data_IF_207425891728
#
_entry.id   IF_207425891728
#
_cell.length_a   1.000
_cell.length_b   1.000
_cell.length_c   1.000
_cell.angle_alpha   90.00
_cell.angle_beta   90.00
_cell.angle_gamma   90.00
#
_symmetry.space_group_name_H-M   'P 1'
#
loop_
_entity.id
_entity.type
_entity.pdbx_description
1 polymer ?
#
# COMPACT_ATOMS: atom_id res chain seq x y z
N UNK A 1 25.53 14.56 9.94
CA UNK A 1 25.70 13.48 8.59
C UNK A 1 24.54 14.02 7.12
N UNK A 2 25.63 14.47 6.85
CA UNK A 2 25.35 14.86 5.32
C UNK A 2 24.22 13.88 4.57
N UNK A 3 23.28 14.02 3.68
CA UNK A 3 22.48 13.24 3.08
C UNK A 3 23.22 11.96 2.06
N UNK A 4 24.59 12.29 1.75
CA UNK A 4 25.89 11.64 1.22
C UNK A 4 26.45 10.78 1.77
N UNK A 5 26.01 10.68 3.07
CA UNK A 5 27.03 9.11 3.90
C UNK A 5 26.20 8.63 3.88
N UNK A 6 24.80 8.90 3.79
CA UNK A 6 23.87 7.57 3.99
C UNK A 6 23.60 6.66 2.39
N UNK A 7 24.38 7.98 1.51
CA UNK A 7 24.32 6.83 -0.55
C UNK A 7 25.41 6.36 0.11
N UNK A 8 25.86 6.01 0.58
CA UNK A 8 27.66 5.24 0.64
C UNK A 8 27.26 3.92 0.66
N UNK A 9 26.51 3.24 1.83
CA UNK A 9 26.28 2.48 2.29
C UNK A 9 25.32 1.61 1.62
N UNK A 10 25.13 1.63 0.13
CA UNK A 10 23.69 1.19 -0.05
C UNK A 10 23.57 1.28 -1.85
N UNK A 11 24.84 1.75 -2.21
CA UNK A 11 25.29 1.80 -3.68
C UNK A 11 25.93 0.62 -4.25
N UNK A 12 25.84 -0.17 -3.54
CA UNK A 12 25.78 -1.78 -4.51
C UNK A 12 24.22 -2.71 -4.73
N UNK A 13 23.64 -1.57 -4.56
CA UNK A 13 22.26 -2.49 -5.19
C UNK A 13 21.75 -1.18 -5.67
N UNK A 14 22.31 -0.43 -6.91
CA UNK A 14 21.32 -0.14 -8.17
C UNK A 14 20.75 -0.58 -9.12
N UNK A 15 19.63 -1.16 -9.10
CA UNK A 15 18.67 -1.63 -10.12
C UNK A 15 19.17 -0.81 -11.85
N UNK A 16 18.99 -1.76 -12.41
CA UNK A 16 19.15 -1.50 -14.08
C UNK A 16 17.58 -0.59 -14.19
N UNK A 17 17.81 0.43 -15.37
CA UNK A 17 16.80 1.83 -15.72
C UNK A 17 15.50 0.70 -16.12
N UNK A 18 15.58 -0.23 -16.70
CA UNK A 18 14.34 -0.64 -17.30
C UNK A 18 13.68 -1.80 -16.14
N UNK A 19 14.26 -2.48 -15.17
CA UNK A 19 13.76 -2.77 -14.02
C UNK A 19 13.14 -1.91 -13.12
N UNK A 20 13.99 -0.62 -12.96
CA UNK A 20 12.94 0.20 -11.94
C UNK A 20 11.82 0.91 -12.85
N UNK A 21 11.78 1.28 -14.27
CA UNK A 21 10.63 1.47 -15.13
C UNK A 21 9.71 0.58 -14.65
N UNK A 22 9.40 -0.83 -15.13
CA UNK A 22 8.43 -1.23 -14.89
C UNK A 22 8.20 -1.81 -13.67
N UNK A 23 9.11 -1.99 -12.80
CA UNK A 23 8.23 -1.88 -10.87
C UNK A 23 7.45 -0.91 -10.81
N UNK A 24 7.99 0.22 -11.13
CA UNK A 24 7.32 1.49 -10.81
C UNK A 24 5.76 1.33 -11.32
N UNK A 25 5.42 1.00 -12.83
CA UNK A 25 4.58 0.85 -13.61
C UNK A 25 3.64 -0.04 -13.26
N UNK A 26 4.04 -1.12 -12.76
CA UNK A 26 3.09 -2.51 -12.20
C UNK A 26 2.90 -2.73 -10.76
N UNK A 27 3.87 -1.76 -10.14
CA UNK A 27 2.90 -1.20 -8.80
C UNK A 27 2.17 -0.16 -8.92
N UNK A 28 2.28 0.92 -9.33
CA UNK A 28 1.08 1.65 -9.68
C UNK A 28 -0.25 1.47 -10.34
N UNK A 29 -0.17 0.15 -10.73
CA UNK A 29 -1.43 -0.41 -11.81
C UNK A 29 -1.97 -1.65 -10.25
N UNK A 30 -0.68 -2.24 -10.13
CA UNK A 30 -1.59 -3.23 -8.86
C UNK A 30 -2.17 -2.27 -7.56
N UNK A 31 -1.59 -1.36 -7.32
CA UNK A 31 -2.32 -0.57 -6.15
C UNK A 31 -3.72 -0.11 -6.65
N UNK A 32 -3.55 0.72 -7.63
CA UNK A 32 -4.66 1.46 -8.08
C UNK A 32 -5.49 0.44 -8.10
N UNK A 33 -5.62 -0.46 -8.61
CA UNK A 33 -6.52 -1.74 -9.03
C UNK A 33 -6.94 -2.43 -8.20
N UNK A 34 -6.07 -2.48 -7.04
CA UNK A 34 -6.03 -3.60 -5.60
C UNK A 34 -6.84 -2.78 -4.84
N UNK A 35 -6.65 -1.45 -4.19
CA UNK A 35 -7.31 -0.54 -3.70
C UNK A 35 -7.79 0.31 -3.45
N UNK A 36 -7.54 0.80 -4.73
CA UNK A 36 -8.23 2.24 -5.49
C UNK A 36 -9.57 2.29 -6.02
N UNK A 37 -9.83 1.08 -7.28
CA UNK A 37 -11.21 0.61 -7.87
C UNK A 37 -11.71 -0.91 -7.14
N UNK A 38 -10.56 -1.47 -5.97
CA UNK A 38 -11.55 -2.13 -5.53
C UNK A 38 -12.52 -1.06 -4.29
N UNK A 39 -14.14 -1.28 -4.01
CA UNK A 39 -14.32 -0.53 -3.13
C UNK A 39 -14.85 -1.55 -1.12
N UNK A 40 -14.93 -0.44 -0.03
CA UNK A 40 -14.93 -1.53 0.80
C UNK A 40 -16.14 -2.58 0.83
N UNK A 41 -17.26 -2.15 0.12
CA UNK A 41 -18.12 -2.97 -0.03
C UNK A 41 -17.63 -4.28 -0.81
N UNK A 42 -17.09 -4.63 -1.74
CA UNK A 42 -16.87 -5.35 -2.33
C UNK A 42 -15.84 -6.39 -1.89
N UNK A 43 -15.02 -5.59 -1.03
CA UNK A 43 -13.74 -6.35 -0.35
C UNK A 43 -14.31 -7.16 0.81
N UNK A 44 -15.46 -6.89 1.52
CA UNK A 44 -16.45 -7.84 2.35
C UNK A 44 -17.38 -8.36 1.97
N UNK A 45 -17.95 -8.58 0.49
CA UNK A 45 -19.02 -9.36 0.10
C UNK A 45 -18.27 -10.21 -0.77
N UNK A 46 -16.82 -9.96 -0.97
CA UNK A 46 -15.94 -10.96 -1.43
C UNK A 46 -15.67 -12.39 -0.24
N UNK A 47 -15.13 -12.20 1.07
CA UNK A 47 -14.94 -12.79 1.56
C UNK A 47 -16.40 -14.18 1.65
N UNK A 48 -17.67 -14.31 1.46
CA UNK A 48 -18.67 -15.07 0.96
C UNK A 48 -19.00 -15.69 -0.60
N UNK A 49 -18.68 -14.72 -1.42
CA UNK A 49 -19.02 -14.81 -2.70
C UNK A 49 -18.02 -14.65 -4.16
N UNK A 50 -17.78 -16.02 -4.66
CA UNK A 50 -16.76 -16.16 -5.41
C UNK A 50 -16.81 -15.16 -6.74
N UNK A 51 -18.18 -15.02 -7.26
CA UNK A 51 -18.82 -14.08 -7.91
C UNK A 51 -17.76 -12.99 -8.12
N UNK A 52 -17.98 -12.07 -6.48
CA UNK A 52 -17.26 -10.61 -6.26
C UNK A 52 -15.64 -10.96 -6.43
N UNK A 53 -15.27 -12.13 -6.40
CA UNK A 53 -13.38 -12.40 -6.77
C UNK A 53 -13.27 -11.77 -8.03
N UNK A 54 -14.60 -12.46 -8.54
CA UNK A 54 -14.32 -12.65 -10.55
C UNK A 54 -14.62 -11.02 -10.75
N UNK A 55 -15.47 -10.17 -10.42
CA UNK A 55 -15.47 -9.22 -10.70
C UNK A 55 -14.70 -8.09 -10.51
N UNK A 56 -13.91 -8.30 -8.79
CA UNK A 56 -13.09 -7.77 -8.65
C UNK A 56 -11.66 -7.90 -9.53
N UNK A 57 -11.44 -9.05 -10.24
CA UNK A 57 -10.16 -9.48 -10.63
C UNK A 57 -10.73 -9.28 -12.29
N UNK A 58 -11.57 -8.66 -12.98
CA UNK A 58 -11.72 -7.75 -13.83
C UNK A 58 -11.56 -6.16 -13.96
N UNK A 59 -12.33 -5.95 -13.13
CA UNK A 59 -11.62 -4.30 -12.33
C UNK A 59 -10.30 -3.85 -12.45
N UNK A 60 -9.47 -5.21 -11.66
CA UNK A 60 -8.04 -4.86 -11.17
C UNK A 60 -7.49 -5.01 -12.72
N UNK A 61 -7.88 -5.94 -13.77
CA UNK A 61 -7.24 -5.81 -15.11
C UNK A 61 -7.19 -4.33 -15.41
N UNK A 62 -7.97 -3.04 -15.41
CA UNK A 62 -8.51 -2.05 -15.98
C UNK A 62 -6.98 -1.04 -15.89
N UNK A 63 -6.08 -0.76 -14.96
CA UNK A 63 -4.85 0.28 -15.07
C UNK A 63 -3.89 -0.71 -15.65
N UNK A 64 -4.08 -1.93 -15.85
CA UNK A 64 -2.67 -2.98 -16.85
C UNK A 64 -3.44 -2.31 -18.39
N UNK A 65 -4.19 -2.98 -18.63
CA UNK A 65 -4.99 -1.94 -19.99
C UNK A 65 -4.24 -1.38 -20.49
N UNK A 66 -4.62 -0.15 -19.76
CA UNK A 66 -4.36 1.35 -19.97
C UNK A 66 -2.43 1.54 -20.20
N UNK A 67 -1.82 0.66 -19.24
CA UNK A 67 -0.19 0.75 -19.20
C UNK A 67 0.16 -0.22 -20.47
N UNK A 68 -0.48 -1.42 -21.00
CA UNK A 68 -0.39 -1.91 -22.23
C UNK A 68 -0.75 -0.79 -23.31
N UNK A 69 -1.79 -0.43 -23.63
CA UNK A 69 -1.73 0.99 -24.79
C UNK A 69 -1.19 1.84 -24.71
N UNK A 70 -0.24 2.34 -23.29
CA UNK A 70 1.10 3.27 -23.19
C UNK A 70 2.21 2.67 -24.27
N UNK A 71 1.91 1.17 -23.92
CA UNK A 71 3.32 0.63 -24.61
C UNK A 71 3.59 0.79 -26.02
N UNK A 72 2.15 0.17 -26.34
CA UNK A 72 1.59 -0.22 -28.30
C UNK A 72 1.75 1.17 -28.89
N UNK A 73 1.28 2.77 -27.73
CA UNK A 73 1.58 3.78 -28.40
C UNK A 73 2.21 4.35 -28.56
N UNK A 74 3.60 4.02 -28.00
CA UNK A 74 5.02 4.38 -27.94
C UNK A 74 6.07 3.38 -29.13
N UNK A 75 4.92 2.23 -29.40
CA UNK A 75 5.63 1.23 -30.24
C UNK A 75 6.65 0.25 -29.54
N UNK A 76 6.45 0.18 -28.09
CA UNK A 76 7.22 -0.60 -27.26
C UNK A 76 6.93 -1.74 -27.34
N UNK A 77 6.11 -2.04 -27.29
CA UNK A 77 5.15 -3.69 -27.32
C UNK A 77 5.79 -4.41 -27.83
N UNK A 78 5.90 -5.50 -27.15
CA UNK A 78 6.08 -6.57 -28.09
C UNK A 78 5.09 -7.86 -26.80
N UNK A 79 5.13 -9.42 -27.79
CA UNK A 79 3.91 -10.17 -27.43
C UNK A 79 4.64 -10.62 -26.02
N UNK A 80 6.06 -11.06 -25.66
CA UNK A 80 6.78 -11.34 -24.43
C UNK A 80 6.20 -10.31 -23.07
N UNK A 81 6.16 -8.65 -23.50
CA UNK A 81 5.70 -8.09 -22.21
C UNK A 81 4.30 -7.82 -22.28
N UNK A 82 3.18 -8.18 -22.85
CA UNK A 82 1.87 -8.16 -23.08
C UNK A 82 1.17 -10.10 -22.59
N UNK A 83 2.11 -10.91 -22.98
CA UNK A 83 2.28 -12.24 -22.17
C UNK A 83 2.73 -12.06 -20.69
N UNK A 84 3.53 -11.63 -20.27
CA UNK A 84 3.89 -11.03 -18.93
C UNK A 84 3.16 -10.49 -18.29
N UNK A 85 2.89 -9.25 -18.56
CA UNK A 85 1.41 -8.51 -17.89
C UNK A 85 0.46 -9.16 -18.35
N UNK A 86 -0.08 -9.70 -18.57
CA UNK A 86 -1.64 -10.48 -18.70
C UNK A 86 -1.29 -11.50 -17.39
N UNK A 87 -0.07 -12.30 -17.27
CA UNK A 87 -0.05 -13.24 -16.50
C UNK A 87 -0.04 -13.10 -15.22
N UNK A 88 0.35 -11.08 -14.84
CA UNK A 88 0.49 -10.58 -13.32
C UNK A 88 -1.24 -10.86 -13.07
N UNK A 89 -1.92 -10.08 -14.16
CA UNK A 89 -2.99 -10.19 -13.92
C UNK A 89 -3.84 -11.41 -13.64
N UNK A 90 -4.05 -12.26 -14.48
CA UNK A 90 -4.06 -13.53 -14.05
C UNK A 90 -3.12 -14.59 -12.60
N UNK A 91 -2.25 -14.25 -12.28
CA UNK A 91 -1.81 -14.68 -11.24
C UNK A 91 -2.43 -14.03 -9.82
N UNK A 92 -2.72 -12.73 -10.09
CA UNK A 92 -3.81 -12.15 -8.88
C UNK A 92 -4.94 -12.70 -8.62
N UNK A 93 -5.71 -12.84 -9.81
CA UNK A 93 -6.53 -13.33 -9.56
C UNK A 93 -7.22 -14.79 -9.27
N UNK A 94 -5.72 -15.52 -9.84
CA UNK A 94 -5.68 -17.17 -9.17
C UNK A 94 -5.20 -16.80 -7.29
N UNK A 95 -4.52 -15.79 -7.27
CA UNK A 95 -4.03 -15.63 -5.25
C UNK A 95 -5.13 -15.45 -4.61
N UNK A 96 -6.22 -14.46 -5.35
CA UNK A 96 -7.20 -13.80 -4.75
C UNK A 96 -8.47 -15.37 -4.63
N UNK A 97 -8.81 -16.04 -5.33
CA UNK A 97 -9.34 -16.91 -5.69
C UNK A 97 -8.96 -18.16 -4.58
N UNK A 98 -7.61 -18.96 -4.63
CA UNK A 98 -7.57 -19.48 -3.56
C UNK A 98 -7.81 -18.90 -1.92
N UNK A 99 -7.33 -17.44 -2.17
CA UNK A 99 -7.34 -17.42 -0.69
C UNK A 99 -9.03 -17.53 -0.13
N UNK A 100 -10.16 -16.64 -1.12
CA UNK A 100 -11.30 -16.68 -0.78
C UNK A 100 -11.89 -18.31 -0.76
N UNK A 101 -11.36 -19.57 -1.58
CA UNK A 101 -11.44 -21.26 -1.66
C UNK A 101 -11.23 -21.32 0.35
N UNK A 102 -9.89 -21.00 0.24
CA UNK A 102 -9.09 -21.44 1.76
C UNK A 102 -10.18 -20.86 2.85
N UNK A 103 -10.80 -19.53 2.92
CA UNK A 103 -11.28 -19.00 4.15
C UNK A 103 -12.31 -19.87 4.04
N UNK A 104 -13.32 -19.90 2.87
CA UNK A 104 -14.57 -20.83 2.74
C UNK A 104 -14.53 -22.17 3.21
N UNK A 105 -13.49 -22.40 2.69
CA UNK A 105 -13.79 -24.15 3.01
C UNK A 105 -13.03 -24.70 4.29
N UNK A 106 -12.44 -23.52 4.99
CA UNK A 106 -11.86 -24.61 6.46
C UNK A 106 -12.64 -23.52 7.30
N UNK A 107 -13.58 -22.97 6.79
CA UNK A 107 -14.83 -22.00 7.79
C UNK A 107 -14.01 -21.00 8.83
N UNK A 108 -13.14 -20.35 8.60
CA UNK A 108 -12.66 -19.13 9.35
C UNK A 108 -13.12 -18.55 10.20
N UNK A 109 -14.48 -18.10 9.75
CA UNK A 109 -15.27 -17.33 11.09
C UNK A 109 -15.83 -18.80 12.22
N UNK A 110 -15.54 -19.88 12.19
CA UNK A 110 -16.13 -20.64 13.40
C UNK A 110 -14.91 -20.61 14.80
N UNK A 111 -13.59 -20.14 14.28
CA UNK A 111 -12.54 -20.08 14.60
C UNK A 111 -12.50 -18.94 15.85
N UNK A 112 -12.11 -19.20 17.32
CA UNK A 112 -11.86 -18.41 18.43
C UNK A 112 -10.88 -17.34 17.99
N UNK A 113 -9.86 -17.84 16.78
CA UNK A 113 -8.68 -16.77 16.61
C UNK A 113 -8.86 -16.59 15.28
N UNK A 114 -10.42 -16.18 14.85
CA UNK A 114 -10.47 -15.86 13.52
C UNK A 114 -9.69 -14.21 13.00
N UNK A 115 -9.96 -13.61 14.11
CA UNK A 115 -8.74 -12.21 13.59
C UNK A 115 -7.12 -12.29 13.23
N UNK A 116 -6.39 -13.39 13.72
CA UNK A 116 -4.86 -13.99 14.07
C UNK A 116 -5.27 -14.68 12.21
N UNK A 117 -6.17 -15.18 12.09
CA UNK A 117 -5.87 -16.09 10.97
C UNK A 117 -6.25 -15.25 9.55
N UNK A 118 -7.07 -14.52 9.51
CA UNK A 118 -7.82 -13.37 8.73
C UNK A 118 -6.31 -12.39 8.74
N UNK A 119 -5.63 -11.92 9.49
CA UNK A 119 -4.23 -11.15 9.36
C UNK A 119 -3.31 -11.82 8.91
N UNK A 120 -3.06 -13.06 8.92
CA UNK A 120 -1.83 -13.90 8.70
C UNK A 120 -2.69 -14.02 6.98
N UNK A 121 -3.45 -14.39 6.92
CA UNK A 121 -3.82 -14.62 5.19
C UNK A 121 -3.49 -13.06 4.75
N UNK A 122 -3.91 -11.92 5.60
CA UNK A 122 -3.77 -10.75 4.42
C UNK A 122 -2.89 -10.73 4.38
N UNK A 123 -1.53 -10.81 5.32
CA UNK A 123 -0.21 -10.20 5.27
C UNK A 123 0.49 -11.31 3.98
N UNK A 124 0.24 -12.66 4.29
CA UNK A 124 0.93 -13.59 2.97
C UNK A 124 -0.11 -13.18 1.13
N UNK A 125 -1.38 -13.03 1.64
CA UNK A 125 -1.78 -12.35 0.40
C UNK A 125 -1.12 -11.45 -0.45
N UNK A 126 -0.56 -10.20 0.23
CA UNK A 126 0.00 -9.02 -0.14
C UNK A 126 1.41 -9.43 -0.57
N UNK A 127 2.26 -10.22 0.01
CA UNK A 127 3.03 -10.94 -0.09
C UNK A 127 3.29 -11.53 -1.53
N UNK A 128 2.38 -12.64 -1.72
CA UNK A 128 2.19 -13.30 -2.67
C UNK A 128 2.28 -11.99 -4.18
N UNK A 129 1.35 -11.31 -4.15
CA UNK A 129 0.93 -10.37 -4.93
C UNK A 129 2.25 -9.57 -5.18
N UNK A 130 3.50 -9.10 -4.19
CA UNK A 130 4.14 -8.54 -4.55
C UNK A 130 5.34 -9.42 -5.35
N UNK A 131 5.49 -10.17 -4.80
CA UNK A 131 6.64 -11.04 -5.15
C UNK A 131 6.24 -11.28 -6.68
N UNK A 132 4.77 -11.55 -6.84
CA UNK A 132 4.52 -12.05 -8.61
C UNK A 132 4.87 -10.42 -9.60
N UNK A 133 4.57 -9.22 -8.95
CA UNK A 133 4.93 -8.17 -9.26
C UNK A 133 6.49 -7.70 -9.53
N UNK A 134 7.20 -7.89 -8.28
CA UNK A 134 8.78 -8.15 -8.70
C UNK A 134 9.68 -8.52 -9.52
N UNK A 135 8.62 -10.06 -9.71
CA UNK A 135 9.53 -11.02 -10.47
C UNK A 135 8.98 -10.83 -12.13
N UNK A 136 7.46 -10.22 -12.16
CA UNK A 136 7.45 -9.70 -13.55
C UNK A 136 8.36 -8.47 -14.27
N UNK A 137 8.76 -7.41 -13.36
CA UNK A 137 9.69 -6.28 -13.48
C UNK A 137 10.74 -7.18 -13.52
N UNK A 138 10.86 -7.86 -13.13
CA UNK A 138 12.69 -8.68 -13.85
C UNK A 138 12.36 -9.73 -14.96
N UNK A 139 11.71 -10.39 -14.85
CA UNK A 139 11.33 -11.03 -16.23
C UNK A 139 11.42 -9.37 -17.66
N UNK A 140 11.25 -8.64 -16.99
CA UNK A 140 11.04 -7.56 -17.94
C UNK A 140 12.34 -6.92 -18.12
N UNK A 141 13.03 -6.77 -17.45
CA UNK A 141 14.53 -6.13 -17.81
C UNK A 141 14.52 -6.62 -18.56
N UNK A 142 15.55 -5.22 -19.76
CA UNK A 142 15.62 -5.35 -21.34
C UNK A 142 15.24 -5.44 -21.93
N UNK A 143 13.70 -5.70 -22.11
CA UNK A 143 12.62 -5.33 -22.65
C UNK A 143 12.92 -3.92 -23.22
N UNK A 144 11.77 -3.29 -24.34
CA UNK A 144 11.97 -1.68 -24.63
C UNK A 144 11.30 -1.40 -23.62
N UNK A 145 11.42 -0.38 -22.97
CA UNK A 145 10.83 0.61 -22.54
C UNK A 145 10.56 1.99 -23.00
N UNK A 146 9.79 2.65 -22.90
CA UNK A 146 8.61 3.98 -23.55
C UNK A 146 9.60 5.22 -23.05
N UNK A 147 10.85 5.48 -23.77
CA UNK A 147 11.80 6.76 -23.66
C UNK A 147 10.79 8.20 -22.66
N UNK A 148 10.53 7.94 -21.48
CA UNK A 148 10.17 9.24 -20.81
C UNK A 148 11.15 9.94 -20.25
N UNK A 149 10.90 11.36 -20.27
CA UNK A 149 12.10 12.07 -19.65
C UNK A 149 11.74 12.33 -18.12
N UNK A 150 13.36 12.55 -17.56
CA UNK A 150 13.67 12.64 -16.53
C UNK A 150 12.41 13.20 -15.06
N UNK A 151 11.51 14.16 -15.74
CA UNK A 151 10.92 14.78 -14.94
C UNK A 151 9.27 13.88 -14.93
N UNK A 152 9.39 13.25 -16.40
CA UNK A 152 8.06 12.74 -16.12
C UNK A 152 7.86 11.35 -15.32
N UNK A 153 9.52 10.88 -15.42
CA UNK A 153 9.53 9.62 -14.39
C UNK A 153 9.62 9.90 -12.80
N UNK A 154 10.23 10.71 -12.11
CA UNK A 154 10.21 11.42 -11.23
C UNK A 154 8.89 11.64 -10.61
N UNK A 155 7.64 12.11 -11.49
CA UNK A 155 6.13 12.26 -11.33
C UNK A 155 5.79 10.92 -11.09
N UNK A 156 6.13 9.90 -12.13
CA UNK A 156 5.63 8.13 -12.09
C UNK A 156 5.68 7.98 -10.28
N UNK A 157 7.08 8.47 -9.81
CA UNK A 157 7.52 8.10 -8.11
C UNK A 157 6.81 8.23 -7.31
N UNK A 158 6.32 10.06 -7.87
CA UNK A 158 5.67 10.77 -6.36
C UNK A 158 3.95 10.00 -7.12
N UNK A 159 3.33 10.14 -7.62
CA UNK A 159 2.23 9.24 -7.98
C UNK A 159 2.03 7.89 -7.30
N UNK A 160 3.19 7.19 -7.60
CA UNK A 160 3.54 5.67 -6.97
C UNK A 160 3.45 5.69 -5.53
N UNK A 161 4.31 6.88 -4.52
CA UNK A 161 4.50 7.53 -3.44
C UNK A 161 3.21 7.27 -2.66
N UNK A 162 2.48 8.74 -3.33
CA UNK A 162 0.91 9.09 -2.94
C UNK A 162 -0.06 7.79 -2.37
N UNK A 163 0.13 6.73 -3.98
CA UNK A 163 -0.93 6.17 -3.49
C UNK A 163 -0.55 4.78 -3.08
N UNK A 164 0.15 4.71 -2.58
CA UNK A 164 0.87 3.85 -0.89
C UNK A 164 0.82 3.85 0.16
N UNK A 165 1.59 5.77 0.17
CA UNK A 165 0.95 6.11 1.61
C UNK A 165 -0.75 6.53 2.21
N UNK A 166 -1.31 6.52 0.95
CA UNK A 166 -2.78 6.39 1.13
C UNK A 166 -3.47 5.51 1.71
N UNK A 167 -4.19 5.14 0.86
CA UNK A 167 -5.39 3.72 1.26
C UNK A 167 -4.66 2.62 1.31
N UNK A 168 -3.97 1.94 0.65
CA UNK A 168 -2.91 1.02 1.26
C UNK A 168 -2.08 1.00 2.53
N UNK A 169 -1.36 2.09 2.80
CA UNK A 169 -0.93 2.04 4.05
C UNK A 169 -2.77 2.03 5.62
N UNK A 170 -3.13 3.02 4.98
CA UNK A 170 -4.99 2.83 5.90
C UNK A 170 -4.71 1.86 6.23
N UNK A 171 -5.48 1.02 5.22
CA UNK A 171 -6.10 -0.54 4.88
C UNK A 171 -4.78 -1.56 5.77
N UNK A 172 -3.62 -1.82 5.39
CA UNK A 172 -2.88 -2.53 6.25
C UNK A 172 -2.38 -2.22 7.76
N UNK A 173 -2.71 -1.22 8.32
CA UNK A 173 -2.68 -0.17 9.82
C UNK A 173 -4.11 -1.03 10.34
N UNK A 174 -4.82 -1.25 9.59
CA UNK A 174 -5.99 -1.34 10.23
C UNK A 174 -6.33 -3.01 10.46
N UNK A 175 -5.97 -3.64 9.43
CA UNK A 175 -5.77 -5.21 9.63
C UNK A 175 -5.19 -6.12 10.00
N UNK A 176 -3.85 -5.24 10.13
CA UNK A 176 -2.86 -6.12 11.09
C UNK A 176 -2.84 -5.09 12.55
N UNK A 177 -2.92 -4.55 13.27
CA UNK A 177 -3.14 -3.82 14.58
C UNK A 177 -4.59 -4.01 14.38
N UNK A 178 -5.62 -4.57 14.16
CA UNK A 178 -7.19 -4.30 14.64
C UNK A 178 -7.37 -4.97 16.04
N UNK A 179 -6.44 -5.71 16.33
CA UNK A 179 -6.74 -6.61 17.95
C UNK A 179 -6.65 -5.55 18.86
N UNK A 180 -5.62 -4.16 18.40
CA UNK A 180 -5.76 -2.94 19.03
C UNK A 180 -6.31 -2.36 19.57
N UNK A 181 -6.69 -2.26 18.42
CA UNK A 181 -8.26 -1.07 18.63
C UNK A 181 -9.09 -1.05 19.52
N UNK A 182 -9.15 0.15 20.65
CA UNK A 182 -10.17 -0.02 21.48
C UNK A 182 -11.57 -0.36 21.23
N UNK A 183 -11.98 -1.41 21.50
CA UNK A 183 -13.65 -1.82 21.68
C UNK A 183 -14.09 -0.18 22.39
N UNK A 184 -14.78 0.29 21.46
CA UNK A 184 -15.89 1.01 22.34
C UNK A 184 -16.92 0.08 22.82
N UNK A 185 -16.99 -0.49 23.62
CA UNK A 185 -18.10 -1.36 25.11
C UNK A 185 -18.32 -0.33 25.47
N UNK A 186 -19.12 0.55 25.63
CA UNK A 186 -19.89 0.62 26.54
C UNK A 186 -20.63 2.30 25.85
N UNK A 187 -22.05 2.21 26.45
CA UNK A 187 -22.80 3.47 26.94
C UNK A 187 -23.76 4.32 25.71
N UNK A 188 -25.15 3.86 25.01
CA UNK A 188 -25.77 4.44 24.16
C UNK A 188 -25.91 6.41 24.90
N UNK A 189 -25.34 6.65 25.74
CA UNK A 189 -25.62 7.60 26.45
C UNK A 189 -24.49 9.06 26.59
N UNK A 190 -23.49 8.96 25.98
CA UNK A 190 -22.64 9.99 26.20
C UNK A 190 -22.32 10.70 24.70
N UNK A 191 -23.17 11.77 24.31
CA UNK A 191 -22.86 12.84 23.12
C UNK A 191 -21.35 12.02 22.18
N UNK A 192 -21.83 11.64 20.87
CA UNK A 192 -21.00 11.06 20.07
C UNK A 192 -20.66 12.75 19.96
N UNK A 193 -19.40 13.38 20.06
CA UNK A 193 -18.41 13.93 19.27
C UNK A 193 -18.42 13.40 17.92
N UNK A 194 -19.59 13.40 16.92
CA UNK A 194 -19.12 13.14 15.78
C UNK A 194 -18.34 13.00 14.90
N UNK A 195 -17.24 12.68 15.66
CA UNK A 195 -16.50 12.21 14.46
C UNK A 195 -17.11 11.86 13.06
N UNK A 196 -16.32 12.80 11.80
CA UNK A 196 -17.16 12.53 10.62
C UNK A 196 -16.49 11.20 10.55
N UNK A 197 -16.93 10.06 10.00
CA UNK A 197 -16.92 8.84 9.51
C UNK A 197 -15.34 8.81 8.21
N UNK A 198 -14.49 8.45 8.74
CA UNK A 198 -13.63 8.58 7.74
C UNK A 198 -12.26 9.72 7.88
N UNK A 199 -13.04 10.39 9.03
CA UNK A 199 -12.04 11.77 9.38
C UNK A 199 -10.33 11.23 9.86
N UNK A 200 -10.14 9.91 10.81
CA UNK A 200 -9.27 10.10 11.17
C UNK A 200 -8.07 9.19 9.60
N UNK A 201 -8.99 8.39 8.73
CA UNK A 201 -8.23 8.08 7.64
C UNK A 201 -7.79 8.90 6.49
N UNK A 202 -8.03 10.00 6.94
CA UNK A 202 -7.61 11.33 6.14
C UNK A 202 -6.56 12.41 6.35
N UNK A 203 -7.13 12.25 8.24
CA UNK A 203 -5.69 12.88 8.68
C UNK A 203 -4.38 12.09 8.67
N UNK A 204 -4.34 11.03 8.64
CA UNK A 204 -3.80 10.26 8.47
C UNK A 204 -2.67 10.03 7.38
N UNK A 205 -3.37 10.20 6.39
CA UNK A 205 -3.04 10.53 4.58
C UNK A 205 -2.46 11.68 4.59
N UNK A 206 -2.78 12.94 4.96
CA UNK A 206 -2.31 13.98 5.23
C UNK A 206 -0.81 14.48 6.28
N UNK A 207 -0.93 14.02 7.18
CA UNK A 207 0.28 13.69 7.67
C UNK A 207 1.15 13.17 7.37
N UNK A 208 1.22 11.45 6.61
CA UNK A 208 2.38 10.92 6.07
C UNK A 208 2.67 12.13 4.33
N UNK A 209 1.96 12.53 4.24
CA UNK A 209 2.15 13.62 2.79
C UNK A 209 3.15 14.80 3.48
N UNK A 210 2.75 14.91 4.46
CA UNK A 210 3.31 16.31 5.00
C UNK A 210 5.06 15.68 5.62
N UNK A 211 5.00 14.88 6.57
CA UNK A 211 6.43 13.82 6.75
C UNK A 211 6.84 13.56 5.29
N UNK A 212 6.58 13.05 4.49
CA UNK A 212 7.12 12.70 2.61
C UNK A 212 7.14 13.47 1.98
N UNK A 213 7.20 15.05 2.57
CA UNK A 213 7.08 16.17 1.41
C UNK A 213 8.83 16.23 2.65
N UNK A 214 8.41 16.37 3.72
CA UNK A 214 9.55 17.06 4.90
C UNK A 214 10.97 16.01 4.66
N UNK A 215 10.67 14.83 4.61
CA UNK A 215 11.90 13.51 3.92
C UNK A 215 12.95 13.90 2.45
N UNK A 216 11.95 14.70 1.51
CA UNK A 216 12.17 15.05 0.35
C UNK A 216 13.33 16.60 0.50
N UNK A 217 12.60 17.03 1.03
CA UNK A 217 14.10 18.04 1.28
C UNK A 217 14.61 18.07 2.80
N UNK A 218 15.05 16.69 3.14
CA UNK A 218 16.45 16.78 4.15
C UNK A 218 15.78 17.45 5.65
N UNK A 219 14.59 17.46 5.29
CA UNK A 219 14.10 18.47 7.08
C UNK A 219 13.66 16.99 7.93
N UNK A 220 14.64 16.27 8.58
CA UNK A 220 14.09 15.21 9.56
C UNK A 220 13.63 15.64 10.83
N UNK A 221 14.22 17.02 11.06
CA UNK A 221 13.47 17.63 12.41
C UNK A 221 12.19 18.08 12.31
N UNK A 222 11.90 18.66 11.61
CA UNK A 222 10.32 18.89 11.19
C UNK A 222 9.38 17.65 11.55
N UNK A 223 9.89 16.29 10.72
CA UNK A 223 8.97 15.10 11.15
C UNK A 223 9.18 14.85 12.74
N UNK A 224 10.09 15.48 13.71
CA UNK A 224 9.63 15.02 14.84
C UNK A 224 8.62 16.20 15.67
N UNK A 225 8.63 17.15 15.05
CA UNK A 225 7.55 18.55 14.79
C UNK A 225 6.06 17.55 14.84
N UNK A 226 6.13 17.47 13.19
CA UNK A 226 4.77 16.55 12.98
C UNK A 226 3.93 15.62 13.95
N UNK A 227 4.88 14.44 14.70
CA UNK A 227 4.90 13.60 15.59
C UNK A 227 4.64 13.96 17.02
N UNK A 228 5.39 15.25 17.38
CA UNK A 228 4.90 15.88 18.84
C UNK A 228 3.55 16.63 18.86
N UNK A 229 3.26 17.35 17.77
CA UNK A 229 2.22 18.14 17.51
C UNK A 229 0.95 17.08 17.34
N UNK A 230 0.67 16.12 16.68
CA UNK A 230 -0.16 14.85 16.94
C UNK A 230 -0.20 14.70 18.46
N UNK A 231 0.89 14.54 18.97
CA UNK A 231 0.80 13.95 20.48
C UNK A 231 -0.11 15.07 21.42
N UNK A 232 0.57 16.20 20.98
CA UNK A 232 -0.17 17.22 22.11
C UNK A 232 -1.73 17.52 21.85
N UNK A 233 -2.30 17.50 19.98
CA UNK A 233 -3.16 17.20 20.07
C UNK A 233 -4.01 16.18 20.29
N UNK A 234 -3.88 15.16 20.97
CA UNK A 234 -4.29 14.11 21.80
C UNK A 234 -3.83 14.32 23.00
N UNK A 235 -2.88 14.30 24.01
CA UNK A 235 -2.39 14.66 24.60
C UNK A 235 -3.84 14.20 26.06
N UNK A 236 -4.68 14.36 26.34
CA UNK A 236 -5.94 14.27 27.26
C UNK A 236 -6.38 13.09 26.79
N UNK A 237 -6.46 12.24 25.72
CA UNK A 237 -6.77 11.61 25.24
C UNK A 237 -5.75 10.04 26.00
N UNK A 238 -4.77 10.25 25.36
CA UNK A 238 -3.35 9.01 25.45
C UNK A 238 -3.52 9.26 27.11
N UNK A 239 -3.58 10.20 28.07
CA UNK A 239 -3.47 10.51 29.49
C UNK A 239 -4.50 9.82 30.13
N UNK A 240 -5.28 10.05 29.76
CA UNK A 240 -6.43 9.14 30.66
C UNK A 240 -6.97 7.95 30.40
N UNK A 241 -6.39 6.99 28.63
CA UNK A 241 -6.77 6.01 28.22
C UNK A 241 -5.55 5.41 27.80
N UNK A 242 -5.16 4.59 28.99
CA UNK A 242 -3.61 3.13 28.26
C UNK A 242 -4.42 2.92 27.38
N UNK A 243 -5.19 1.96 26.81
CA UNK A 243 -5.77 1.21 25.74
C UNK A 243 -5.44 2.30 24.16
N UNK A 244 -6.21 3.61 24.57
CA UNK A 244 -6.15 4.52 23.60
C UNK A 244 -4.92 4.32 23.46
N UNK A 245 -4.04 4.83 23.71
CA UNK A 245 -2.37 5.35 24.02
C UNK A 245 -1.82 4.85 23.13
N UNK A 246 -1.66 2.68 23.92
CA UNK A 246 -1.18 1.95 23.44
C UNK A 246 -1.68 2.06 21.82
N UNK A 247 -2.77 2.13 21.31
CA UNK A 247 -2.86 1.80 19.80
C UNK A 247 -2.52 3.32 18.99
N UNK A 248 -2.90 4.26 19.73
CA UNK A 248 -2.08 5.26 19.57
C UNK A 248 -0.55 5.79 18.97
N UNK A 249 0.07 4.60 19.78
CA UNK A 249 1.48 5.16 19.61
C UNK A 249 1.37 3.96 18.59
N UNK A 250 1.17 2.87 18.30
CA UNK A 250 1.59 1.63 17.77
C UNK A 250 1.11 2.75 16.13
N UNK A 251 -0.03 3.22 15.89
CA UNK A 251 -0.18 3.56 14.93
C UNK A 251 0.86 4.93 14.39
N UNK A 252 1.08 5.49 15.47
CA UNK A 252 2.14 6.58 14.92
C UNK A 252 3.29 6.30 14.27
N UNK A 253 3.81 5.20 14.83
CA UNK A 253 5.28 4.50 14.72
C UNK A 253 5.08 3.53 13.24
N UNK A 254 4.34 3.20 13.43
CA UNK A 254 3.73 2.45 11.80
C UNK A 254 3.68 3.46 10.41
N UNK A 255 3.15 4.40 10.69
CA UNK A 255 2.90 5.46 10.22
C UNK A 255 4.14 6.24 9.83
N UNK A 256 5.20 6.51 10.65
CA UNK A 256 6.33 7.05 10.20
C UNK A 256 7.33 6.13 9.43
N UNK A 257 7.12 4.66 10.14
CA UNK A 257 8.25 3.46 9.43
C UNK A 257 7.40 3.39 7.78
N UNK A 258 6.23 3.33 7.79
CA UNK A 258 5.95 3.29 6.44
C UNK A 258 6.44 4.44 5.82
N UNK A 259 6.52 5.67 5.76
CA UNK A 259 6.47 6.58 5.13
C UNK A 259 8.20 6.72 4.13
N UNK A 260 9.09 6.04 5.72
CA UNK A 260 10.30 5.94 5.28
C UNK A 260 10.66 5.16 4.80
N UNK A 261 10.10 3.81 4.81
CA UNK A 261 10.41 2.73 3.97
C UNK A 261 9.93 2.59 2.51
N UNK A 262 8.71 3.50 2.39
CA UNK A 262 8.39 3.22 1.00
C UNK A 262 8.53 5.08 0.07
N UNK A 263 9.18 5.65 0.83
CA UNK A 263 10.13 6.76 0.41
C UNK A 263 11.43 6.49 0.10
N UNK A 264 12.14 5.50 0.82
CA UNK A 264 13.37 5.15 0.38
C UNK A 264 13.39 3.70 -0.73
N UNK A 265 12.47 3.27 -0.88
CA UNK A 265 12.42 2.27 -2.02
C UNK A 265 11.84 2.84 -2.81
N UNK A 266 11.34 3.95 -2.97
CA UNK A 266 11.02 4.61 -4.14
C UNK A 266 12.00 5.52 -4.64
N UNK A 267 12.28 5.96 -3.77
CA UNK A 267 13.27 7.50 -4.33
C UNK A 267 14.67 7.31 -4.37
N UNK A 268 14.94 6.21 -3.50
CA UNK A 268 16.50 5.65 -3.18
C UNK A 268 17.20 4.57 -4.03
N UNK A 269 16.29 3.43 -3.22
CA UNK A 269 16.59 1.75 -4.15
C UNK A 269 16.33 1.75 -5.87
N UNK A 270 14.91 2.79 -6.01
CA UNK A 270 14.79 2.38 -7.81
C UNK A 270 15.26 3.97 -8.10
N UNK A 271 16.26 4.95 -7.98
CA UNK A 271 16.64 5.73 -8.54
C UNK A 271 17.17 5.83 -9.46
#
# INVERSE_FOLDING_TARGET
MSVGEFSFLFSSFSASSDFSFYLVMLLLCHFIGDYYLQTNKMARIKENNIRNTIIHSILYAVPFIFFLLGLEFSGSLNLMTTGIVIGVVLLHAVIDLIKCVCEKKLNVKQFENESDIKRTGYIADQILHLIVVVTASFLLSGSAVFEISSGAYMLLKCLLFIVIISKPVNISFKKIFEKYQPTQKSNENLESIDSISGAGAIIGTLERLVMGIFIGIGQFAALGLVVAAKSIARYDQISKNKLFAEYFLIGTLYSVLAVLVVYYIIFVVLA
#
